data_IF_995232757508
#
_entry.id   IF_995232757508
#
_cell.length_a   1.000
_cell.length_b   1.000
_cell.length_c   1.000
_cell.angle_alpha   90.00
_cell.angle_beta   90.00
_cell.angle_gamma   90.00
#
_symmetry.space_group_name_H-M   'P 1'
#
loop_
_entity.id
_entity.type
_entity.pdbx_description
1 polymer ?
#
# COMPACT_ATOMS: atom_id res chain seq x y z
N UNK A 1 -34.26 1.15 12.93
CA UNK A 1 -33.56 1.32 12.20
C UNK A 1 -32.85 -0.10 11.50
N UNK A 2 -32.79 -1.10 12.55
CA UNK A 2 -32.93 -2.63 11.59
C UNK A 2 -33.80 -3.32 10.38
N UNK A 3 -34.94 -2.64 10.94
CA UNK A 3 -36.06 -2.99 10.15
C UNK A 3 -35.85 -2.16 9.04
N UNK A 4 -35.93 -1.07 9.11
CA UNK A 4 -35.70 -0.15 7.69
C UNK A 4 -34.77 -0.35 7.40
N UNK A 5 -33.53 -0.70 7.38
CA UNK A 5 -32.31 -0.61 7.18
C UNK A 5 -32.35 -2.56 6.38
N UNK A 6 -32.98 -3.47 6.74
CA UNK A 6 -33.19 -4.47 6.43
C UNK A 6 -34.93 -4.49 4.71
N UNK A 7 -35.90 -3.85 5.00
CA UNK A 7 -36.54 -3.19 3.90
C UNK A 7 -35.81 -2.75 3.31
N UNK A 8 -34.80 -1.89 3.28
CA UNK A 8 -34.04 -0.89 2.16
C UNK A 8 -33.58 -1.82 1.55
N UNK A 9 -32.43 -2.63 2.21
CA UNK A 9 -31.75 -3.60 1.27
C UNK A 9 -32.42 -4.97 0.51
N UNK A 10 -33.65 -5.15 0.89
CA UNK A 10 -34.44 -6.12 0.56
C UNK A 10 -35.07 -5.09 -1.18
N UNK A 11 -35.53 -4.06 -0.56
CA UNK A 11 -35.97 -3.24 -2.55
C UNK A 11 -35.24 -2.78 -2.77
N UNK A 12 -33.92 -3.02 -2.67
CA UNK A 12 -32.68 -2.32 -3.27
C UNK A 12 -32.23 -3.92 -4.04
N UNK A 13 -31.91 -5.03 -3.43
CA UNK A 13 -32.06 -6.37 -4.02
C UNK A 13 -32.93 -7.06 -5.00
N UNK A 14 -34.01 -6.51 -5.03
CA UNK A 14 -35.02 -6.15 -6.10
C UNK A 14 -35.06 -5.46 -6.85
N UNK A 15 -34.85 -4.60 -7.22
CA UNK A 15 -34.76 -3.56 -7.76
C UNK A 15 -33.23 -3.41 -9.25
N UNK A 16 -32.06 -4.16 -8.43
CA UNK A 16 -30.32 -4.25 -8.97
C UNK A 16 -30.26 -5.66 -8.68
N UNK A 17 -30.27 -6.43 -9.66
CA UNK A 17 -30.01 -7.75 -9.72
C UNK A 17 -28.44 -7.57 -9.83
N UNK A 18 -28.16 -8.50 -9.17
CA UNK A 18 -26.83 -8.64 -9.49
C UNK A 18 -26.06 -8.92 -10.67
N UNK A 19 -24.98 -8.43 -11.15
CA UNK A 19 -24.41 -9.57 -12.96
C UNK A 19 -23.72 -10.27 -12.40
N UNK A 20 -24.25 -11.43 -12.59
CA UNK A 20 -23.32 -12.34 -11.82
C UNK A 20 -22.82 -12.96 -13.49
N UNK A 21 -21.53 -13.37 -13.75
CA UNK A 21 -21.28 -13.88 -14.76
C UNK A 21 -21.54 -15.02 -15.01
N UNK A 22 -21.13 -15.59 -16.47
CA UNK A 22 -21.32 -17.33 -16.73
C UNK A 22 -20.65 -18.25 -15.74
N UNK A 23 -21.20 -19.35 -15.49
CA UNK A 23 -20.90 -20.97 -14.93
C UNK A 23 -19.32 -20.26 -14.97
N UNK A 24 -18.44 -20.60 -14.35
CA UNK A 24 -16.44 -20.44 -14.10
C UNK A 24 -15.53 -21.78 -15.06
N UNK A 25 -15.50 -21.17 -16.08
CA UNK A 25 -14.87 -22.32 -17.02
C UNK A 25 -13.14 -22.31 -16.69
N UNK A 26 -12.90 -23.49 -16.13
CA UNK A 26 -11.21 -23.64 -15.85
C UNK A 26 -10.49 -23.26 -17.01
N UNK A 27 -10.72 -23.47 -18.15
CA UNK A 27 -9.99 -23.35 -19.21
C UNK A 27 -10.24 -21.52 -19.89
N UNK A 28 -10.81 -21.34 -19.35
CA UNK A 28 -11.02 -19.69 -19.65
C UNK A 28 -10.65 -18.65 -18.57
N UNK A 29 -9.88 -17.53 -18.38
CA UNK A 29 -9.65 -16.56 -17.28
C UNK A 29 -10.56 -14.82 -18.00
N UNK A 30 -10.81 -14.67 -17.24
CA UNK A 30 -12.00 -13.58 -18.09
C UNK A 30 -11.07 -12.32 -17.72
N UNK A 31 -11.04 -11.35 -18.84
CA UNK A 31 -9.70 -10.11 -18.66
C UNK A 31 -10.64 -8.82 -19.20
N UNK A 32 -10.57 -7.83 -18.21
CA UNK A 32 -10.15 -8.04 -16.65
C UNK A 32 -10.93 -9.04 -15.50
N UNK A 33 -9.63 -9.67 -15.04
CA UNK A 33 -9.95 -10.89 -13.67
C UNK A 33 -10.25 -9.41 -12.54
N UNK A 34 -11.81 -8.71 -12.23
CA UNK A 34 -11.38 -7.61 -10.81
C UNK A 34 -11.91 -8.51 -9.70
N UNK A 35 -10.88 -8.66 -9.14
CA UNK A 35 -11.42 -8.82 -7.38
C UNK A 35 -12.59 -8.08 -6.82
N UNK A 36 -13.60 -8.81 -6.15
CA UNK A 36 -14.43 -7.91 -5.28
C UNK A 36 -13.92 -6.68 -4.85
N UNK A 37 -14.60 -5.16 -4.97
CA UNK A 37 -14.58 -3.91 -4.67
C UNK A 37 -13.98 -3.83 -3.07
N UNK A 38 -14.26 -4.58 -2.41
CA UNK A 38 -13.49 -4.60 -1.02
C UNK A 38 -12.04 -5.40 -1.15
N UNK A 39 -11.94 -5.81 -1.66
CA UNK A 39 -10.50 -6.65 -2.39
C UNK A 39 -9.77 -5.80 -2.95
N UNK A 40 -10.10 -4.27 -4.14
CA UNK A 40 -9.48 -4.25 -4.77
C UNK A 40 -8.07 -3.38 -4.57
N UNK A 41 -8.47 -2.71 -3.46
CA UNK A 41 -7.22 -2.34 -3.05
C UNK A 41 -5.96 -2.46 -2.80
N UNK A 42 -6.28 -4.40 -2.52
CA UNK A 42 -5.14 -5.27 -2.40
C UNK A 42 -4.22 -5.46 -3.04
N UNK A 43 -5.53 -5.59 -4.52
CA UNK A 43 -5.26 -6.11 -5.80
C UNK A 43 -4.44 -5.04 -6.77
N UNK A 44 -4.66 -3.69 -6.40
CA UNK A 44 -3.89 -2.01 -6.87
C UNK A 44 -2.44 -2.47 -6.27
N UNK A 45 -2.37 -3.47 -5.10
CA UNK A 45 -1.31 -3.09 -4.08
C UNK A 45 -0.27 -4.03 -4.83
N UNK A 46 -0.68 -4.96 -5.33
CA UNK A 46 0.07 -6.17 -6.46
C UNK A 46 0.76 -4.94 -7.91
N UNK A 47 0.45 -4.15 -7.82
CA UNK A 47 1.03 -3.03 -8.81
C UNK A 47 2.70 -2.71 -8.58
N UNK A 48 2.48 -2.36 -7.38
CA UNK A 48 3.55 -1.88 -7.11
C UNK A 48 4.47 -2.83 -5.70
N UNK A 49 4.21 -4.09 -5.52
CA UNK A 49 4.26 -4.85 -4.45
C UNK A 49 4.41 -6.69 -4.98
N UNK A 50 5.53 -7.27 -4.75
CA UNK A 50 5.54 -8.55 -4.91
C UNK A 50 4.40 -9.19 -4.27
N UNK A 51 4.15 -10.35 -4.84
CA UNK A 51 2.64 -10.94 -4.23
C UNK A 51 2.85 -11.42 -2.66
N UNK A 52 3.75 -11.83 -2.09
CA UNK A 52 4.40 -12.11 -1.05
C UNK A 52 3.49 -11.11 0.33
N UNK A 53 4.69 -9.91 -0.42
CA UNK A 53 4.62 -8.37 0.31
C UNK A 53 2.94 -7.68 0.47
N UNK A 54 2.30 -7.84 -1.08
CA UNK A 54 0.99 -7.35 -1.17
C UNK A 54 0.20 -8.37 -0.22
N UNK A 55 0.25 -9.54 -0.68
CA UNK A 55 -0.63 -10.24 -0.10
C UNK A 55 -1.13 -10.87 1.48
N UNK A 56 0.22 -10.79 1.94
CA UNK A 56 0.52 -11.26 2.80
C UNK A 56 0.74 -10.61 4.18
N UNK A 57 2.20 -9.65 3.89
CA UNK A 57 2.86 -8.86 5.10
C UNK A 57 1.91 -7.57 5.29
N UNK A 58 1.53 -6.84 4.22
CA UNK A 58 1.19 -5.43 4.13
C UNK A 58 -0.60 -5.80 5.11
N UNK A 59 -1.16 -6.42 4.46
CA UNK A 59 -2.24 -6.54 5.20
C UNK A 59 -1.88 -7.25 6.38
N UNK A 60 -1.64 -8.07 6.77
CA UNK A 60 -1.67 -8.58 8.19
C UNK A 60 -0.49 -7.48 9.19
N UNK A 61 0.36 -6.72 8.54
CA UNK A 61 0.57 -5.47 9.37
C UNK A 61 -0.62 -4.42 9.07
N UNK A 62 -1.43 -4.21 8.66
CA UNK A 62 -2.79 -3.33 8.57
C UNK A 62 -3.21 -3.96 9.86
N UNK A 63 -3.99 -4.85 9.94
CA UNK A 63 -4.68 -5.66 10.89
C UNK A 63 -3.89 -5.20 12.67
N UNK A 64 -2.56 -5.78 12.39
CA UNK A 64 -1.92 -6.02 13.74
C UNK A 64 -1.96 -4.57 14.33
N UNK A 65 -1.76 -3.48 13.13
CA UNK A 65 -1.34 -1.77 13.75
C UNK A 65 -2.91 -1.54 14.06
N UNK A 66 -4.04 -1.80 13.61
CA UNK A 66 -5.44 -1.51 13.74
C UNK A 66 -5.65 -2.39 14.98
N UNK A 67 -5.06 -3.07 15.24
CA UNK A 67 -5.57 -4.15 16.77
C UNK A 67 -4.50 -3.13 17.83
N UNK A 68 -3.48 -3.06 17.29
CA UNK A 68 -2.40 -1.97 17.90
C UNK A 68 -2.85 -0.51 18.51
N UNK A 69 -3.66 0.54 17.62
CA UNK A 69 -3.96 1.52 17.95
C UNK A 69 -4.45 1.79 19.78
N UNK A 70 -5.60 1.25 20.21
CA UNK A 70 -5.69 1.21 21.37
C UNK A 70 -4.78 0.78 22.50
N UNK A 71 -3.42 0.66 22.00
CA UNK A 71 -2.34 -0.06 23.09
C UNK A 71 -1.43 1.10 22.82
N UNK A 72 -1.05 1.89 22.12
CA UNK A 72 -0.45 3.05 21.48
C UNK A 72 -1.20 4.03 21.69
N UNK A 73 -1.97 4.88 21.61
CA UNK A 73 -2.83 5.78 22.07
C UNK A 73 -2.81 5.68 23.57
N UNK A 74 -2.85 6.38 24.60
CA UNK A 74 -2.98 6.45 25.92
C UNK A 74 -4.10 7.80 26.19
N UNK A 75 -4.28 8.57 25.17
CA UNK A 75 -5.13 9.72 25.37
C UNK A 75 -6.48 9.19 26.00
N UNK A 76 -6.63 9.49 26.96
CA UNK A 76 -8.31 9.22 27.55
C UNK A 76 -9.25 10.10 27.32
N UNK A 77 -9.09 11.46 26.38
CA UNK A 77 -10.46 12.15 25.70
C UNK A 77 -10.82 11.73 24.16
N UNK A 78 -11.63 11.73 23.62
CA UNK A 78 -12.12 11.28 22.40
C UNK A 78 -12.91 9.84 22.65
N UNK A 79 -12.87 9.26 23.81
CA UNK A 79 -13.58 7.88 23.85
C UNK A 79 -14.42 7.94 23.72
N UNK A 80 -15.75 7.52 23.08
CA UNK A 80 -16.69 7.12 23.21
C UNK A 80 -17.44 8.20 22.28
N UNK A 81 -17.07 9.00 21.37
CA UNK A 81 -17.77 10.19 20.73
C UNK A 81 -16.49 10.62 19.30
N UNK A 82 -17.23 11.20 18.82
CA UNK A 82 -15.80 11.55 17.08
C UNK A 82 -15.62 12.70 17.59
N UNK A 83 -14.51 13.07 17.37
CA UNK A 83 -13.00 14.21 17.89
C UNK A 83 -12.19 14.18 17.03
N UNK A 84 -11.81 15.07 16.42
CA UNK A 84 -10.28 15.52 15.42
C UNK A 84 -9.54 16.11 16.69
N UNK A 85 -10.00 17.41 17.37
CA UNK A 85 -9.18 18.22 17.39
C UNK A 85 -8.32 17.87 19.03
N UNK A 86 -9.06 16.94 19.45
CA UNK A 86 -8.43 15.93 20.59
C UNK A 86 -7.64 15.27 20.72
N UNK A 87 -7.91 14.15 19.02
CA UNK A 87 -6.78 13.64 18.66
C UNK A 87 -5.88 13.44 17.28
N UNK A 88 -5.65 14.82 16.62
CA UNK A 88 -5.37 15.08 15.30
C UNK A 88 -4.01 13.90 14.64
N UNK A 89 -3.45 13.33 15.18
CA UNK A 89 -2.51 12.45 15.43
C UNK A 89 -3.05 10.96 14.73
N UNK A 90 -4.13 10.36 15.59
CA UNK A 90 -4.97 9.27 15.54
C UNK A 90 -5.60 9.21 14.21
N UNK A 91 -6.46 10.51 14.63
CA UNK A 91 -7.35 10.68 13.32
C UNK A 91 -6.94 11.13 11.45
N UNK A 92 -5.76 11.46 11.75
CA UNK A 92 -5.67 12.13 10.72
C UNK A 92 -4.24 10.86 10.28
N UNK A 93 -4.08 10.56 10.81
CA UNK A 93 -3.12 9.32 10.60
C UNK A 93 -3.91 8.32 10.06
N UNK A 94 -5.04 7.52 10.55
CA UNK A 94 -6.30 6.48 10.39
C UNK A 94 -7.09 6.96 8.84
N UNK A 95 -7.31 8.08 8.72
CA UNK A 95 -7.98 8.88 7.55
C UNK A 95 -7.02 9.00 6.58
N UNK A 96 -6.01 9.27 6.36
CA UNK A 96 -4.68 8.59 5.65
C UNK A 96 -5.18 7.48 5.67
N UNK A 97 -4.50 6.86 6.37
CA UNK A 97 -4.51 5.15 5.60
C UNK A 97 -5.91 4.64 4.92
N UNK A 98 -6.69 4.73 5.57
CA UNK A 98 -8.22 4.14 5.44
C UNK A 98 -8.62 5.07 4.00
N UNK A 99 -9.01 6.66 3.89
CA UNK A 99 -9.71 7.35 3.00
C UNK A 99 -8.95 7.62 1.77
N UNK A 100 -7.10 8.30 2.14
CA UNK A 100 -7.30 8.96 1.39
C UNK A 100 -5.62 7.37 0.70
N UNK A 101 -5.28 6.51 1.38
CA UNK A 101 -5.01 5.01 0.68
C UNK A 101 -5.53 3.88 0.34
N UNK A 102 -5.99 3.82 1.07
CA UNK A 102 -7.01 2.58 0.74
C UNK A 102 -8.07 2.64 0.02
N UNK A 103 -8.90 3.98 -0.19
CA UNK A 103 -10.36 4.21 -0.81
C UNK A 103 -9.92 4.16 -2.02
N UNK A 104 -8.87 5.31 -2.65
CA UNK A 104 -7.93 5.37 -3.55
C UNK A 104 -7.43 4.16 -4.18
N UNK A 105 -6.54 3.30 -3.42
CA UNK A 105 -6.22 2.08 -4.18
C UNK A 105 -7.78 1.21 -4.63
N UNK A 106 -8.65 1.73 -4.12
CA UNK A 106 -9.96 0.83 -4.59
C UNK A 106 -10.74 1.45 -5.90
N UNK A 107 -10.59 3.07 -5.42
CA UNK A 107 -11.20 3.85 -7.04
C UNK A 107 -10.34 3.41 -7.83
N UNK A 108 -8.96 3.74 -8.53
CA UNK A 108 -8.15 3.61 -9.00
C UNK A 108 -8.17 1.81 -9.87
N UNK A 109 -8.47 0.90 -8.88
CA UNK A 109 -8.36 -0.68 -9.29
C UNK A 109 -10.18 -0.27 -10.39
N UNK A 110 -11.08 -0.15 -9.31
CA UNK A 110 -12.46 -0.05 -9.82
C UNK A 110 -12.55 0.81 -11.32
N UNK A 111 -12.10 1.96 -11.28
CA UNK A 111 -12.41 3.08 -12.50
C UNK A 111 -11.37 3.29 -13.61
N UNK A 112 -10.17 3.35 -13.16
CA UNK A 112 -8.96 3.40 -14.24
C UNK A 112 -7.91 2.34 -14.53
N UNK A 113 -8.47 0.67 -14.16
CA UNK A 113 -8.04 -0.26 -14.23
C UNK A 113 -8.66 -1.18 -15.43
N UNK A 114 -8.55 -1.12 -16.58
CA UNK A 114 -9.19 -1.76 -18.00
C UNK A 114 -8.89 -3.44 -17.99
N UNK A 115 -8.37 -3.92 -19.39
CA UNK A 115 -7.98 -4.80 -19.85
C UNK A 115 -6.41 -4.81 -19.63
N UNK A 116 -5.88 -5.85 -19.39
CA UNK A 116 -4.65 -6.73 -18.96
C UNK A 116 -4.39 -5.66 -17.84
N UNK A 117 -4.66 -5.12 -16.47
CA UNK A 117 -4.66 -4.38 -15.81
C UNK A 117 -3.83 -2.80 -16.08
N UNK A 118 -4.04 -2.78 -17.00
CA UNK A 118 -3.30 -1.68 -17.38
C UNK A 118 -4.26 -0.25 -17.34
N UNK A 119 -3.52 0.72 -17.06
CA UNK A 119 -3.95 2.09 -16.59
C UNK A 119 -4.88 2.84 -17.83
N UNK A 120 -6.13 3.54 -17.38
CA UNK A 120 -7.00 4.33 -18.54
C UNK A 120 -6.86 5.57 -17.56
N UNK A 121 -7.03 6.45 -18.25
CA UNK A 121 -6.94 7.82 -17.62
C UNK A 121 -8.59 7.97 -17.40
N UNK A 122 -9.32 9.68 -16.68
CA UNK A 122 -10.11 9.45 -16.86
C UNK A 122 -10.82 9.36 -18.26
N UNK A 123 -11.92 9.08 -18.11
CA UNK A 123 -12.68 9.28 -20.14
C UNK A 123 -11.82 8.79 -20.95
N UNK A 124 -10.37 8.16 -21.04
CA UNK A 124 -10.20 6.89 -21.84
C UNK A 124 -11.16 6.06 -22.51
N UNK A 125 -11.06 5.71 -23.49
CA UNK A 125 -11.84 4.47 -24.17
C UNK A 125 -10.47 3.08 -23.85
N UNK A 126 -11.28 1.68 -23.57
CA UNK A 126 -10.89 0.80 -22.95
C UNK A 126 -10.13 0.07 -24.05
N UNK A 127 -9.11 0.31 -24.44
CA UNK A 127 -9.08 -0.82 -25.87
C UNK A 127 -8.24 -2.55 -25.40
N UNK A 128 -9.22 -3.56 -25.63
CA UNK A 128 -8.21 -4.11 -25.24
C UNK A 128 -6.86 -4.86 -26.22
N UNK A 129 -6.75 -4.15 -27.13
CA UNK A 129 -5.11 -4.25 -27.59
C UNK A 129 -4.19 -3.63 -27.26
N UNK A 130 -4.19 -2.43 -26.03
CA UNK A 130 -3.63 -1.75 -25.53
C UNK A 130 -2.34 -2.71 -25.01
N UNK A 131 -1.49 -2.41 -25.94
CA UNK A 131 0.00 -2.98 -24.98
C UNK A 131 1.04 -1.67 -24.53
N UNK A 132 0.97 -1.65 -23.82
CA UNK A 132 1.87 -0.34 -22.41
C UNK A 132 2.96 -1.22 -22.51
N UNK A 133 4.19 -0.90 -22.92
CA UNK A 133 5.74 -1.48 -22.49
C UNK A 133 5.74 -1.14 -21.17
N UNK A 134 6.01 -1.44 -19.96
CA UNK A 134 6.48 -1.59 -19.33
C UNK A 134 7.49 -1.60 -18.75
N UNK A 135 8.35 -0.19 -18.86
CA UNK A 135 10.10 -0.33 -18.91
C UNK A 135 10.20 -0.40 -17.16
N UNK A 136 10.47 -1.44 -16.60
CA UNK A 136 10.61 -1.96 -15.63
C UNK A 136 12.16 -2.16 -14.87
N UNK A 137 12.59 -0.87 -13.94
CA UNK A 137 14.14 -0.76 -14.04
C UNK A 137 14.26 -0.45 -12.04
N UNK A 138 14.96 -1.38 -12.17
CA UNK A 138 15.67 -1.45 -10.80
C UNK A 138 16.13 -0.69 -10.03
N UNK A 139 16.49 -0.57 -8.80
CA UNK A 139 17.37 0.42 -8.17
C UNK A 139 18.92 0.51 -8.71
N UNK A 140 19.30 -1.20 -8.31
CA UNK A 140 20.49 -1.14 -8.69
C UNK A 140 20.73 -1.25 -10.48
N UNK A 141 19.98 -1.26 -11.45
CA UNK A 141 20.04 -0.72 -12.76
C UNK A 141 20.71 0.76 -13.02
N UNK A 142 19.41 1.59 -11.73
CA UNK A 142 19.94 3.05 -11.62
C UNK A 142 21.24 3.30 -11.43
N UNK A 143 21.72 2.65 -10.65
CA UNK A 143 23.12 3.10 -9.85
C UNK A 143 24.43 2.55 -10.69
N UNK A 144 24.42 1.41 -10.77
CA UNK A 144 25.33 0.56 -12.21
C UNK A 144 25.28 0.71 -13.64
N UNK A 145 24.18 0.87 -14.10
CA UNK A 145 24.28 0.94 -15.67
C UNK A 145 23.70 2.50 -15.73
N UNK A 146 23.06 3.38 -15.74
CA UNK A 146 22.82 4.89 -16.05
C UNK A 146 23.65 5.72 -15.10
N UNK A 147 24.15 5.22 -13.91
CA UNK A 147 24.87 6.52 -13.46
C UNK A 147 26.65 6.09 -13.63
N UNK A 148 26.80 4.73 -12.93
CA UNK A 148 28.76 4.54 -13.51
C UNK A 148 28.76 3.96 -14.56
N UNK A 149 27.85 3.64 -15.47
CA UNK A 149 28.13 3.05 -16.57
C UNK A 149 28.80 1.79 -16.57
N UNK A 150 28.84 1.44 -16.15
CA UNK A 150 29.27 -0.38 -15.97
C UNK A 150 28.46 -1.13 -15.40
N UNK A 151 28.88 -2.69 -16.18
CA UNK A 151 27.68 -3.68 -16.12
C UNK A 151 27.76 -4.04 -14.49
N UNK A 152 26.20 -4.57 -14.05
CA UNK A 152 25.98 -5.59 -13.27
C UNK A 152 27.07 -5.88 -12.17
N UNK A 153 27.13 -5.85 -10.81
CA UNK A 153 27.87 -6.89 -10.77
C UNK A 153 27.58 -8.63 -10.27
N UNK A 154 28.49 -9.37 -10.33
CA UNK A 154 27.52 -10.93 -9.95
C UNK A 154 27.30 -10.90 -8.90
N UNK A 155 27.97 -10.62 -8.01
CA UNK A 155 27.93 -10.77 -6.73
C UNK A 155 26.43 -10.05 -5.95
N UNK A 156 25.43 -10.60 -5.24
CA UNK A 156 23.92 -10.36 -5.20
C UNK A 156 23.80 -9.28 -4.10
N UNK A 157 25.02 -9.21 -3.17
CA UNK A 157 25.16 -7.99 -1.76
C UNK A 157 25.65 -6.80 -2.75
N UNK A 158 26.80 -7.03 -3.59
CA UNK A 158 27.25 -5.61 -3.99
C UNK A 158 26.64 -5.51 -4.73
N UNK A 159 25.92 -5.73 -6.04
CA UNK A 159 24.63 -5.44 -7.27
C UNK A 159 23.39 -4.60 -6.31
N UNK A 160 23.27 -5.16 -5.03
CA UNK A 160 22.03 -4.25 -4.73
C UNK A 160 22.61 -3.95 -3.40
N UNK A 161 23.80 -3.15 -2.88
CA UNK A 161 23.97 -3.05 -1.49
C UNK A 161 23.58 -1.46 -1.13
N UNK A 162 23.32 -0.51 -2.18
CA UNK A 162 22.20 0.65 -2.30
C UNK A 162 20.72 0.45 -1.91
N UNK A 163 20.02 -0.48 -2.35
CA UNK A 163 19.16 -0.83 -1.61
C UNK A 163 18.81 -1.04 -0.67
N UNK A 164 19.87 -2.37 -0.09
CA UNK A 164 19.64 -3.03 1.13
C UNK A 164 19.94 -1.55 1.86
N UNK A 165 21.22 -0.62 1.75
CA UNK A 165 21.12 0.46 3.02
C UNK A 165 20.20 1.39 3.15
N UNK A 166 19.31 1.47 1.62
CA UNK A 166 18.44 2.76 2.33
C UNK A 166 17.70 2.02 2.60
N UNK A 167 16.91 0.50 1.99
CA UNK A 167 15.92 -0.35 3.31
C UNK A 167 16.04 -0.62 4.94
N UNK A 168 17.47 -0.47 4.97
CA UNK A 168 18.15 -0.69 6.06
C UNK A 168 17.96 0.98 6.65
N UNK A 169 18.40 1.75 6.26
CA UNK A 169 18.40 3.31 7.27
C UNK A 169 16.87 3.68 7.53
N UNK A 170 16.21 3.51 5.69
CA UNK A 170 14.95 3.74 6.51
C UNK A 170 14.20 2.92 7.39
N UNK A 171 13.84 1.44 7.75
CA UNK A 171 13.31 1.05 9.05
C UNK A 171 14.40 0.99 10.35
N UNK A 172 15.84 1.40 10.27
CA UNK A 172 16.16 1.06 11.81
C UNK A 172 16.78 2.33 12.32
N UNK A 173 17.16 3.68 11.23
CA UNK A 173 17.43 4.37 11.03
C UNK A 173 16.60 5.98 11.27
N UNK A 174 15.63 5.82 10.28
CA UNK A 174 14.48 6.93 10.72
C UNK A 174 13.73 6.92 12.18
N UNK A 175 13.54 5.57 12.89
CA UNK A 175 13.00 5.65 13.91
C UNK A 175 13.89 6.59 15.10
N UNK A 176 15.01 5.93 15.25
CA UNK A 176 15.82 7.37 15.90
C UNK A 176 15.78 8.40 15.76
N UNK A 177 16.53 8.66 14.55
CA UNK A 177 16.26 10.33 14.08
C UNK A 177 15.06 10.65 14.70
N UNK A 178 14.07 10.65 14.46
CA UNK A 178 12.72 10.78 14.51
C UNK A 178 12.54 10.78 16.04
N UNK A 179 12.83 9.81 16.52
CA UNK A 179 12.42 10.30 18.39
C UNK A 179 13.38 11.21 19.21
N UNK A 180 15.18 11.72 18.10
CA UNK A 180 15.60 12.23 18.06
C UNK A 180 15.20 13.94 18.05
N UNK A 181 14.01 14.00 17.34
CA UNK A 181 13.32 15.70 16.33
C UNK A 181 12.68 16.17 18.08
N UNK A 182 12.25 17.62 17.86
CA UNK A 182 11.90 18.19 18.98
C UNK A 182 10.52 17.62 19.32
N UNK A 183 9.81 17.44 18.34
CA UNK A 183 8.55 16.75 18.33
C UNK A 183 8.52 15.46 18.76
N UNK A 184 9.50 14.39 17.89
CA UNK A 184 9.64 12.98 18.65
C UNK A 184 9.69 12.85 20.39
N UNK A 185 10.71 13.83 20.61
CA UNK A 185 11.18 13.90 22.28
C UNK A 185 9.50 14.42 23.04
N UNK A 186 9.03 14.74 22.63
CA UNK A 186 7.55 15.98 22.95
C UNK A 186 6.68 14.36 22.96
N UNK A 187 6.55 13.78 22.14
CA UNK A 187 5.72 12.49 21.71
C UNK A 187 6.13 11.07 22.77
N UNK A 188 7.25 11.11 22.71
CA UNK A 188 7.91 9.92 24.10
C UNK A 188 7.71 10.41 25.05
N UNK A 189 7.26 11.11 25.65
CA UNK A 189 7.42 12.02 26.92
C UNK A 189 6.11 11.90 27.34
N UNK A 190 5.41 11.67 26.52
CA UNK A 190 3.36 11.90 26.23
C UNK A 190 3.29 10.54 26.58
N UNK A 191 3.52 9.05 25.73
CA UNK A 191 3.02 8.27 25.70
C UNK A 191 4.06 7.11 25.80
N UNK A 192 5.37 7.82 25.89
CA UNK A 192 6.23 6.46 26.72
C UNK A 192 7.13 5.76 24.92
N UNK A 193 8.38 5.66 25.48
CA UNK A 193 9.44 5.14 24.55
C UNK A 193 8.94 4.12 23.49
N UNK A 194 8.80 2.86 24.15
CA UNK A 194 8.55 1.90 23.01
C UNK A 194 7.30 1.79 22.42
N UNK A 195 5.66 2.75 22.78
CA UNK A 195 5.03 2.94 22.17
C UNK A 195 5.33 3.90 21.04
N UNK A 196 6.16 4.66 21.04
CA UNK A 196 6.41 5.51 20.11
C UNK A 196 7.38 5.08 19.16
N UNK A 197 8.10 3.97 19.05
CA UNK A 197 8.67 3.45 18.02
C UNK A 197 7.92 2.45 17.63
N UNK A 198 6.86 1.63 18.35
CA UNK A 198 5.77 0.76 17.54
C UNK A 198 5.23 1.75 16.17
N UNK A 199 4.89 3.10 16.74
CA UNK A 199 3.68 3.61 16.20
C UNK A 199 4.75 4.03 14.97
N UNK A 200 5.73 4.49 15.04
CA UNK A 200 7.12 5.37 13.94
C UNK A 200 7.13 3.93 13.20
N UNK A 201 7.11 2.81 13.26
CA UNK A 201 7.86 1.24 12.57
C UNK A 201 6.05 1.40 11.66
N UNK A 202 5.22 1.03 12.31
CA UNK A 202 3.58 1.27 11.61
C UNK A 202 3.45 2.19 10.60
N UNK A 203 3.91 3.62 11.18
CA UNK A 203 3.65 4.72 10.30
C UNK A 203 5.07 4.49 9.03
N UNK A 204 6.06 4.22 9.40
CA UNK A 204 7.03 3.89 7.83
C UNK A 204 6.80 3.25 6.94
N UNK A 205 5.76 1.78 7.70
CA UNK A 205 5.40 0.88 6.82
C UNK A 205 4.12 1.05 5.77
N UNK A 206 3.42 2.28 6.53
CA UNK A 206 2.02 2.55 5.79
C UNK A 206 2.74 3.65 4.78
N UNK A 207 3.39 4.46 5.15
CA UNK A 207 4.07 4.95 4.22
C UNK A 207 5.41 4.84 2.86
N UNK A 208 5.44 3.45 3.35
CA UNK A 208 6.02 2.50 2.43
C UNK A 208 5.28 1.97 0.98
N UNK A 209 4.17 2.39 1.09
CA UNK A 209 2.79 2.29 -0.34
C UNK A 209 3.20 3.49 -0.92
N UNK A 210 2.42 4.98 -0.70
CA UNK A 210 2.64 5.65 -1.19
C UNK A 210 4.29 6.43 -1.74
N UNK A 211 5.03 6.20 -0.69
CA UNK A 211 6.70 6.26 -1.12
C UNK A 211 6.35 5.52 -2.69
N UNK A 212 6.66 3.99 -2.68
CA UNK A 212 6.70 3.19 -3.56
C UNK A 212 5.64 3.45 -4.72
N UNK A 213 4.64 4.08 -4.98
CA UNK A 213 4.25 4.50 -5.49
C UNK A 213 4.59 5.93 -6.65
N UNK A 214 4.92 6.70 -6.00
CA UNK A 214 5.71 7.77 -6.39
C UNK A 214 6.95 7.29 -7.06
N UNK A 215 7.37 6.58 -6.84
CA UNK A 215 8.65 5.97 -7.40
C UNK A 215 8.49 5.28 -8.16
N UNK A 216 7.44 4.71 -8.30
CA UNK A 216 6.99 3.97 -9.76
C UNK A 216 6.30 4.68 -10.54
N UNK A 217 5.66 5.89 -10.53
CA UNK A 217 5.30 6.68 -11.44
C UNK A 217 6.51 7.75 -12.24
N UNK A 218 7.45 8.28 -11.09
CA UNK A 218 7.98 8.98 -11.46
C UNK A 218 9.56 8.49 -12.24
N UNK A 219 9.89 7.06 -11.79
CA UNK A 219 11.17 6.55 -12.28
C UNK A 219 11.15 5.03 -12.47
N UNK A 220 9.37 4.73 -12.89
CA UNK A 220 9.45 3.50 -13.27
C UNK A 220 10.12 2.73 -12.71
N UNK A 221 10.52 2.44 -11.50
CA UNK A 221 10.88 2.28 -10.52
C UNK A 221 10.59 0.50 -10.06
N UNK A 222 10.87 -0.50 -10.51
CA UNK A 222 10.01 -1.38 -9.68
C UNK A 222 10.55 -2.01 -8.63
N UNK A 223 12.08 -2.46 -8.50
CA UNK A 223 12.50 -3.24 -6.95
C UNK A 223 13.56 -1.96 -6.68
N UNK A 224 13.18 -1.98 -5.31
CA UNK A 224 14.29 -1.03 -4.79
C UNK A 224 15.40 -1.72 -4.36
N UNK A 225 15.15 -3.58 -3.75
CA UNK A 225 16.14 -4.04 -3.96
C UNK A 225 15.79 -5.88 -4.25
N UNK A 226 16.52 -5.97 -5.63
CA UNK A 226 16.25 -7.10 -6.14
C UNK A 226 16.58 -8.28 -5.77
N UNK A 227 16.67 -9.36 -5.28
CA UNK A 227 17.48 -10.53 -4.89
C UNK A 227 15.95 -11.76 -5.59
N UNK A 228 16.55 -12.53 -6.80
CA UNK A 228 15.97 -12.87 -7.37
C UNK A 228 16.33 -14.52 -6.73
N UNK A 229 17.69 -14.76 -6.26
CA UNK A 229 18.48 -15.85 -5.77
C UNK A 229 17.88 -16.43 -4.20
N UNK A 230 17.14 -15.34 -3.57
CA UNK A 230 16.14 -15.63 -2.43
C UNK A 230 14.66 -15.60 -2.71
N UNK A 231 14.45 -15.37 -3.75
CA UNK A 231 12.67 -14.89 -3.74
C UNK A 231 12.12 -13.66 -3.08
N UNK A 232 13.55 -12.72 -3.24
CA UNK A 232 13.37 -11.48 -2.12
C UNK A 232 13.53 -10.25 -2.69
N UNK A 233 12.21 -9.66 -3.14
CA UNK A 233 12.22 -8.39 -4.16
C UNK A 233 11.41 -7.50 -3.03
N UNK A 234 11.90 -6.41 -2.82
CA UNK A 234 11.34 -4.97 -2.20
C UNK A 234 10.93 -4.03 -3.08
#
# INVERSE_FOLDING_TARGET
MIIAGTCFLVVWAILFKAPLEEPANPTWAPNPAKAPWYFLGLQEMLVYFDPWMAGVILPGVVVVGLIAIPYIDTNPKGNGYYTIAERPIAMWGFLFGWLVLWLYLIMVGTFLRGPNWTFYGPFEYWDFHKVVAEYNVNLSEFLWIKWLNTPMPENMFVREFLGIILSLAYMLVLPPLMGMCSYGKKMIEGVGQMRFYIFVVLFLLMMSLPIKMVLRWLFALKYIVALPELELNL
#
